data_IF_778421168180
#
_entry.id   IF_778421168180
#
_cell.length_a   1.000
_cell.length_b   1.000
_cell.length_c   1.000
_cell.angle_alpha   90.00
_cell.angle_beta   90.00
_cell.angle_gamma   90.00
#
_symmetry.space_group_name_H-M   'P 1'
#
loop_
_entity.id
_entity.type
_entity.pdbx_description
1 polymer ?
#
# COMPACT_ATOMS: atom_id res chain seq x y z
N UNK A 1 33.90 -5.11 -32.39
CA UNK A 1 32.44 -6.03 -31.71
C UNK A 1 31.89 -4.59 -31.95
N UNK A 2 30.60 -4.72 -32.99
CA UNK A 2 29.39 -3.77 -33.08
C UNK A 2 28.62 -4.12 -31.73
N UNK A 3 28.27 -3.80 -30.81
CA UNK A 3 27.28 -3.49 -30.00
C UNK A 3 25.95 -3.08 -30.69
N UNK A 4 25.07 -4.15 -30.74
CA UNK A 4 23.70 -3.67 -31.32
C UNK A 4 22.96 -2.62 -30.79
N UNK A 5 22.27 -1.53 -31.24
CA UNK A 5 22.07 -0.21 -31.16
C UNK A 5 21.23 -0.44 -29.92
N UNK A 6 20.71 -0.79 -30.24
CA UNK A 6 19.44 -0.87 -29.13
C UNK A 6 19.88 -1.64 -27.34
N UNK A 7 21.13 -2.57 -27.68
CA UNK A 7 21.28 -2.96 -25.79
C UNK A 7 21.34 -2.29 -25.25
N UNK A 8 21.26 -0.96 -24.66
CA UNK A 8 20.94 0.03 -23.67
C UNK A 8 19.97 0.30 -23.54
N UNK A 9 19.26 0.70 -24.42
CA UNK A 9 17.57 0.54 -24.65
C UNK A 9 17.23 -0.74 -24.16
N UNK A 10 17.38 -1.90 -24.11
CA UNK A 10 16.69 -3.28 -23.98
C UNK A 10 17.29 -3.92 -22.21
N UNK A 11 18.88 -3.17 -21.88
CA UNK A 11 19.20 -3.41 -20.51
C UNK A 11 18.21 -2.16 -19.35
N UNK A 12 17.85 -0.88 -19.78
CA UNK A 12 17.10 -0.27 -18.75
C UNK A 12 15.37 -0.41 -19.10
N UNK A 13 14.71 -0.51 -19.99
CA UNK A 13 13.81 -0.55 -20.30
C UNK A 13 12.91 -1.95 -19.53
N UNK A 14 13.62 -3.18 -19.90
CA UNK A 14 13.19 -4.43 -19.23
C UNK A 14 12.91 -4.51 -17.93
N UNK A 15 14.09 -4.04 -16.63
CA UNK A 15 13.76 -3.54 -15.60
C UNK A 15 12.22 -2.31 -14.81
N UNK A 16 12.49 -1.64 -15.72
CA UNK A 16 11.64 -0.26 -15.95
C UNK A 16 10.06 -0.99 -16.24
N UNK A 17 10.21 -1.97 -16.94
CA UNK A 17 8.91 -2.82 -17.47
C UNK A 17 8.03 -3.68 -16.96
N UNK A 18 9.59 -4.45 -16.01
CA UNK A 18 8.88 -5.32 -14.50
C UNK A 18 8.27 -4.43 -13.34
N UNK A 19 9.09 -3.28 -13.07
CA UNK A 19 8.21 -2.39 -12.30
C UNK A 19 7.29 -1.78 -12.65
N UNK A 20 6.53 -1.29 -13.90
CA UNK A 20 5.34 -1.09 -14.05
C UNK A 20 4.33 -1.60 -14.14
N UNK A 21 4.95 -3.43 -14.31
CA UNK A 21 3.95 -4.68 -14.49
C UNK A 21 3.84 -4.50 -12.90
N UNK A 22 4.54 -4.87 -12.20
CA UNK A 22 4.88 -5.53 -10.51
C UNK A 22 3.99 -3.79 -9.80
N UNK A 23 4.04 -3.02 -10.21
CA UNK A 23 3.07 -1.80 -9.84
C UNK A 23 1.66 -1.83 -10.11
N UNK A 24 1.53 -2.04 -10.96
CA UNK A 24 -0.04 -1.86 -11.62
C UNK A 24 -0.12 -3.00 -11.15
N UNK A 25 -0.01 -4.27 -10.84
CA UNK A 25 -0.68 -5.57 -9.96
C UNK A 25 -0.84 -5.52 -8.64
N UNK A 26 0.18 -4.94 -8.14
CA UNK A 26 0.24 -3.81 -6.39
C UNK A 26 -1.14 -2.91 -6.47
N UNK A 27 -1.01 -2.16 -7.00
CA UNK A 27 -2.48 -1.23 -7.16
C UNK A 27 -3.77 -1.45 -7.45
N UNK A 28 -3.69 -2.33 -8.08
CA UNK A 28 -5.33 -2.99 -8.60
C UNK A 28 -5.24 -3.86 -7.11
N UNK A 29 -4.53 -4.79 -6.85
CA UNK A 29 -4.55 -5.63 -5.96
C UNK A 29 -5.25 -4.81 -4.45
N UNK A 30 -4.64 -4.05 -4.40
CA UNK A 30 -4.49 -2.93 -3.12
C UNK A 30 -6.47 -2.49 -3.24
N UNK A 31 -6.10 -1.62 -4.65
CA UNK A 31 -7.81 -1.13 -5.25
C UNK A 31 -8.84 -1.90 -4.32
N UNK A 32 -8.76 -3.31 -5.31
CA UNK A 32 -9.72 -4.65 -5.03
C UNK A 32 -10.05 -4.50 -3.27
N UNK A 33 -9.00 -4.69 -2.55
CA UNK A 33 -9.20 -5.64 -1.44
C UNK A 33 -9.51 -4.04 -0.62
N UNK A 34 -9.33 -2.91 -0.75
CA UNK A 34 -9.96 -1.70 0.12
C UNK A 34 -11.29 -2.03 -0.06
N UNK A 35 -11.80 -2.30 -1.39
CA UNK A 35 -13.21 -2.23 -2.11
C UNK A 35 -13.59 -3.68 -1.51
N UNK A 36 -13.18 -4.49 -1.32
CA UNK A 36 -13.53 -5.70 -1.10
C UNK A 36 -13.68 -5.66 1.03
N UNK A 37 -12.99 -5.44 1.58
CA UNK A 37 -12.80 -5.14 3.22
C UNK A 37 -13.60 -3.75 2.90
N UNK A 38 -14.94 -3.85 2.80
CA UNK A 38 -15.87 -2.82 3.01
C UNK A 38 -15.73 -2.21 4.34
N UNK A 39 -15.83 -0.53 4.37
CA UNK A 39 -15.86 0.28 5.75
C UNK A 39 -16.93 -0.68 7.02
N UNK A 40 -16.60 -0.47 8.27
CA UNK A 40 -17.54 -0.95 9.44
C UNK A 40 -19.20 -0.34 8.58
N UNK A 41 -19.83 -1.76 8.92
CA UNK A 41 -21.39 -1.44 8.49
C UNK A 41 -21.72 0.07 9.24
N UNK A 42 -22.87 0.33 8.26
CA UNK A 42 -23.60 1.43 9.12
C UNK A 42 -24.38 0.98 10.45
N UNK A 43 -24.41 -0.49 10.49
CA UNK A 43 -24.89 -0.48 12.31
C UNK A 43 -23.48 -1.06 13.48
N UNK A 44 -22.41 -0.88 12.90
CA UNK A 44 -21.51 -0.72 14.16
C UNK A 44 -21.39 0.60 14.12
N UNK A 45 -21.19 1.90 13.22
CA UNK A 45 -21.58 3.19 13.38
C UNK A 45 -22.70 3.37 14.25
N UNK A 46 -24.03 2.90 13.94
CA UNK A 46 -25.40 2.92 15.23
C UNK A 46 -25.24 2.41 16.74
N UNK A 47 -24.12 0.81 16.17
CA UNK A 47 -24.19 0.92 17.73
C UNK A 47 -23.23 1.56 18.45
N UNK A 48 -22.20 2.18 17.97
CA UNK A 48 -21.01 2.98 18.70
C UNK A 48 -21.91 4.29 19.20
N UNK A 49 -23.02 4.86 18.12
CA UNK A 49 -23.25 5.97 18.55
C UNK A 49 -24.55 5.88 19.68
N UNK A 50 -24.71 4.37 20.27
CA UNK A 50 -25.44 4.30 21.10
C UNK A 50 -24.68 3.77 22.70
N UNK A 51 -22.92 3.63 22.51
CA UNK A 51 -22.59 3.04 23.06
C UNK A 51 -21.96 3.67 24.67
N UNK A 52 -22.80 5.14 24.75
CA UNK A 52 -22.49 5.60 26.02
C UNK A 52 -23.71 4.94 26.81
N UNK A 53 -24.66 3.95 26.49
CA UNK A 53 -25.66 3.40 27.12
C UNK A 53 -25.03 1.74 27.52
N UNK A 54 -24.99 0.99 28.81
CA UNK A 54 -24.66 -0.34 28.51
C UNK A 54 -25.27 -1.00 27.28
N UNK A 55 -24.14 -2.20 27.27
CA UNK A 55 -24.07 -2.41 25.71
C UNK A 55 -23.94 -4.32 26.40
N UNK A 56 -25.04 -5.00 25.62
CA UNK A 56 -25.17 -6.36 26.06
C UNK A 56 -24.48 -6.92 25.03
N UNK A 57 -23.20 -8.03 25.61
CA UNK A 57 -22.52 -8.94 24.99
C UNK A 57 -23.32 -9.49 23.51
N UNK A 58 -24.85 -9.54 23.52
CA UNK A 58 -25.13 -10.50 21.90
C UNK A 58 -25.63 -9.42 21.14
N UNK A 59 -25.65 -7.86 21.59
CA UNK A 59 -25.79 -6.59 20.71
C UNK A 59 -24.25 -7.11 19.82
N UNK A 60 -23.34 -7.42 20.01
CA UNK A 60 -22.15 -7.60 19.76
C UNK A 60 -21.61 -8.10 19.30
N UNK A 61 -22.28 -9.61 19.11
CA UNK A 61 -22.39 -10.90 18.55
C UNK A 61 -23.32 -10.67 17.40
N UNK A 62 -24.50 -10.03 17.35
CA UNK A 62 -25.00 -9.64 16.17
C UNK A 62 -24.38 -8.80 15.50
N UNK A 63 -23.44 -7.83 16.14
CA UNK A 63 -22.73 -6.74 14.95
C UNK A 63 -21.56 -7.28 14.18
N UNK A 64 -21.29 -8.40 14.95
CA UNK A 64 -20.21 -9.55 14.66
C UNK A 64 -20.25 -10.19 13.50
N UNK A 65 -21.63 -10.74 13.71
CA UNK A 65 -22.46 -11.65 12.22
C UNK A 65 -22.42 -10.65 11.10
N UNK A 66 -22.88 -9.43 11.23
CA UNK A 66 -23.14 -8.84 10.06
C UNK A 66 -22.01 -8.59 8.99
N UNK A 67 -20.54 -8.81 9.65
CA UNK A 67 -19.38 -9.14 9.07
C UNK A 67 -18.95 -7.68 8.49
N UNK A 68 -17.76 -7.28 7.95
CA UNK A 68 -17.00 -6.11 7.80
C UNK A 68 -15.57 -6.30 8.62
N UNK A 69 -14.88 -5.25 8.29
CA UNK A 69 -13.32 -5.29 8.66
C UNK A 69 -13.35 -5.47 10.38
N UNK A 70 -13.68 -5.14 11.11
CA UNK A 70 -13.74 -5.22 12.48
C UNK A 70 -14.59 -6.04 13.20
N UNK A 71 -15.40 -7.39 12.33
CA UNK A 71 -16.54 -7.96 12.55
C UNK A 71 -15.64 -9.19 13.70
N UNK A 72 -14.16 -9.82 13.28
CA UNK A 72 -13.75 -10.72 14.07
C UNK A 72 -13.49 -9.67 15.30
N UNK A 73 -12.49 -9.15 15.17
CA UNK A 73 -11.96 -7.95 16.33
C UNK A 73 -13.75 -7.95 17.80
N UNK A 74 -15.09 -7.21 17.21
CA UNK A 74 -15.90 -7.43 17.59
C UNK A 74 -16.33 -8.75 18.23
N UNK A 75 -16.30 -9.64 17.38
CA UNK A 75 -16.70 -11.34 18.07
C UNK A 75 -15.72 -11.54 19.09
N UNK A 76 -14.34 -11.31 19.15
CA UNK A 76 -13.35 -11.70 20.34
C UNK A 76 -13.92 -11.14 21.08
N UNK A 77 -13.92 -9.78 21.17
CA UNK A 77 -14.94 -8.84 22.18
C UNK A 77 -15.58 -9.30 23.19
N UNK A 78 -16.81 -9.45 22.17
CA UNK A 78 -17.89 -10.27 22.85
C UNK A 78 -17.75 -11.41 23.52
N UNK A 79 -17.17 -12.62 23.12
CA UNK A 79 -16.56 -13.70 23.26
C UNK A 79 -15.85 -13.92 24.61
N UNK A 80 -15.26 -12.73 25.05
CA UNK A 80 -14.19 -12.73 26.40
C UNK A 80 -15.07 -11.82 26.96
N UNK A 81 -16.42 -11.20 26.74
CA UNK A 81 -17.10 -10.14 27.76
C UNK A 81 -16.85 -9.94 29.14
N UNK A 82 -17.00 -11.42 29.70
CA UNK A 82 -16.93 -11.61 31.20
C UNK A 82 -15.48 -11.89 31.13
N UNK A 83 -14.96 -11.62 31.24
CA UNK A 83 -13.07 -11.56 31.46
C UNK A 83 -12.88 -9.99 32.48
N UNK A 84 -12.15 -9.94 33.01
CA UNK A 84 -11.22 -8.86 33.46
C UNK A 84 -10.95 -7.53 32.00
N UNK A 85 -11.46 -6.97 31.96
CA UNK A 85 -10.81 -5.95 30.75
C UNK A 85 -9.71 -6.14 29.99
N UNK A 86 -8.30 -6.03 30.80
CA UNK A 86 -7.10 -6.07 30.54
C UNK A 86 -6.97 -7.22 29.24
N UNK A 87 -7.54 -8.17 29.49
CA UNK A 87 -7.36 -10.01 29.11
C UNK A 87 -8.68 -9.87 27.52
N UNK A 88 -9.64 -8.96 27.95
CA UNK A 88 -10.91 -8.97 27.27
C UNK A 88 -10.52 -7.65 25.81
N UNK A 89 -10.08 -6.76 25.85
CA UNK A 89 -9.05 -5.71 25.72
C UNK A 89 -8.01 -6.65 24.45
N UNK A 90 -7.17 -7.15 25.06
CA UNK A 90 -6.59 -8.06 24.24
C UNK A 90 -6.20 -8.63 23.40
N UNK A 91 -7.53 -9.24 23.58
CA UNK A 91 -8.47 -10.47 22.58
C UNK A 91 -9.12 -9.70 21.88
N UNK A 92 -9.55 -8.61 21.84
CA UNK A 92 -9.42 -7.73 20.66
C UNK A 92 -8.76 -6.91 20.11
N UNK A 93 -7.67 -6.72 20.32
CA UNK A 93 -6.45 -6.10 19.60
C UNK A 93 -5.87 -7.00 18.94
N UNK A 94 -5.26 -8.71 19.34
CA UNK A 94 -5.01 -9.59 18.40
C UNK A 94 -5.48 -9.77 17.05
N UNK A 95 -6.91 -10.15 17.63
CA UNK A 95 -8.04 -10.50 16.72
C UNK A 95 -8.12 -8.95 15.47
N UNK A 96 -7.84 -7.76 15.76
CA UNK A 96 -7.68 -6.67 15.09
C UNK A 96 -6.29 -6.76 14.31
N UNK A 97 -5.14 -6.84 14.93
CA UNK A 97 -4.21 -7.13 13.95
C UNK A 97 -3.98 -7.86 12.52
N UNK A 98 -4.78 -9.29 13.23
CA UNK A 98 -5.19 -9.85 12.18
C UNK A 98 -6.16 -9.55 10.88
N UNK A 99 -6.85 -8.99 11.36
CA UNK A 99 -7.87 -8.35 10.26
C UNK A 99 -7.66 -6.85 9.56
N UNK A 100 -6.22 -6.44 10.35
CA UNK A 100 -5.48 -5.49 9.79
C UNK A 100 -4.35 -5.58 8.46
N UNK A 101 -3.91 -6.56 9.01
CA UNK A 101 -2.60 -7.21 8.11
C UNK A 101 -3.01 -7.44 6.53
N UNK A 102 -4.01 -7.74 5.93
CA UNK A 102 -4.89 -7.73 4.46
C UNK A 102 -4.73 -6.61 4.30
N UNK A 103 -4.77 -5.18 4.64
CA UNK A 103 -4.77 -3.55 4.24
C UNK A 103 -3.48 -3.12 4.52
N UNK A 104 -2.53 -3.50 5.16
CA UNK A 104 -1.12 -3.26 5.67
C UNK A 104 -0.06 -3.78 4.28
N UNK A 105 -0.59 -5.05 3.99
CA UNK A 105 0.61 -6.21 3.03
C UNK A 105 0.70 -5.00 1.84
N UNK A 106 2.00 -5.34 0.98
CA UNK A 106 2.61 -5.59 0.23
C UNK A 106 2.65 -3.62 -0.20
N UNK A 107 2.43 -2.94 0.59
CA UNK A 107 2.58 -1.21 0.55
C UNK A 107 4.20 -1.12 0.73
N UNK A 108 5.04 -1.73 1.01
CA UNK A 108 6.62 -1.85 0.97
C UNK A 108 7.13 -1.99 -0.51
N UNK A 109 6.27 -3.21 -1.04
CA UNK A 109 6.59 -3.59 -2.51
C UNK A 109 6.60 -2.22 -3.44
N UNK A 110 5.21 -1.49 -2.84
CA UNK A 110 5.45 -0.04 -3.95
C UNK A 110 5.97 0.78 -3.61
N UNK A 111 6.33 1.49 -2.08
CA UNK A 111 7.39 2.14 -1.83
C UNK A 111 8.74 1.59 -2.14
N UNK A 112 9.12 0.23 -2.93
CA UNK A 112 10.48 0.29 -2.52
C UNK A 112 10.64 0.69 -4.34
N UNK A 113 9.31 -0.11 -5.44
CA UNK A 113 9.38 0.29 -6.57
C UNK A 113 8.88 1.67 -7.19
N UNK A 114 8.39 2.64 -5.82
CA UNK A 114 8.62 4.46 -5.81
C UNK A 114 9.97 4.97 -5.98
N UNK A 115 10.91 4.26 -5.38
CA UNK A 115 12.31 4.63 -5.31
C UNK A 115 13.43 3.63 -5.94
N UNK A 116 13.30 2.41 -6.40
CA UNK A 116 13.82 2.21 -7.56
C UNK A 116 13.37 2.39 -9.10
N UNK A 117 12.29 2.92 -9.02
CA UNK A 117 12.24 2.73 -10.90
C UNK A 117 12.97 4.46 -11.45
N UNK A 118 13.24 5.40 -10.57
CA UNK A 118 13.59 6.53 -11.09
C UNK A 118 15.16 6.06 -10.65
N UNK A 119 15.70 5.12 -9.96
CA UNK A 119 17.45 4.85 -10.15
C UNK A 119 17.77 4.48 -11.21
N UNK A 120 16.51 3.51 -11.99
CA UNK A 120 16.70 2.78 -13.22
C UNK A 120 16.74 3.62 -14.30
N UNK A 121 15.94 4.20 -14.29
CA UNK A 121 15.69 6.07 -15.26
C UNK A 121 17.11 6.36 -15.52
N UNK A 122 17.74 7.28 -14.09
CA UNK A 122 19.07 7.53 -14.44
C UNK A 122 20.41 6.42 -14.61
N UNK A 123 20.17 5.10 -14.49
CA UNK A 123 21.30 4.06 -14.74
C UNK A 123 20.74 4.29 -16.24
N UNK A 124 19.77 4.56 -16.60
CA UNK A 124 19.54 4.16 -18.13
C UNK A 124 19.93 5.59 -19.05
N UNK A 125 20.19 6.88 -18.52
CA UNK A 125 20.88 7.77 -18.60
C UNK A 125 22.51 7.60 -18.66
N UNK A 126 23.08 6.99 -17.66
CA UNK A 126 23.86 7.08 -17.51
C UNK A 126 25.38 6.30 -18.33
N UNK A 127 24.05 4.61 -18.90
CA UNK A 127 24.61 4.00 -19.66
C UNK A 127 24.53 4.48 -20.91
N UNK A 128 23.48 5.33 -21.67
CA UNK A 128 22.95 5.72 -22.82
C UNK A 128 24.01 6.77 -22.96
N UNK A 129 24.84 7.77 -22.72
CA UNK A 129 25.74 8.46 -22.12
C UNK A 129 26.70 8.05 -22.51
N UNK A 130 27.21 6.99 -21.93
CA UNK A 130 28.32 6.09 -22.40
C UNK A 130 28.72 5.73 -23.55
N UNK A 131 27.50 5.07 -23.69
CA UNK A 131 27.47 4.75 -25.39
C UNK A 131 27.40 5.65 -26.62
N UNK A 132 27.37 6.98 -26.33
CA UNK A 132 27.33 8.05 -27.15
C UNK A 132 28.54 8.78 -27.11
N UNK A 133 29.41 8.47 -26.05
CA UNK A 133 30.77 8.74 -25.92
C UNK A 133 31.53 7.86 -26.49
N UNK A 134 31.55 6.66 -26.26
CA UNK A 134 32.04 5.43 -26.84
C UNK A 134 31.88 5.53 -28.12
N UNK A 135 30.60 5.87 -28.94
CA UNK A 135 30.24 6.19 -30.41
C UNK A 135 31.71 7.30 -30.93
N UNK A 136 31.61 8.52 -30.23
CA UNK A 136 32.48 9.61 -30.44
C UNK A 136 33.76 9.12 -30.97
N UNK A 137 34.23 8.56 -30.01
CA UNK A 137 35.64 8.19 -29.52
C UNK A 137 35.79 6.97 -30.99
N UNK A 138 34.81 6.39 -31.17
CA UNK A 138 35.19 5.58 -32.90
C UNK A 138 35.01 5.70 -33.89
N UNK A 139 34.92 7.28 -33.97
CA UNK A 139 34.92 7.70 -35.56
C UNK A 139 35.51 9.08 -35.55
N UNK A 140 36.13 8.22 -36.62
CA UNK A 140 37.11 9.35 -37.46
C UNK A 140 37.36 10.31 -38.04
N UNK A 141 37.36 11.57 -38.04
CA UNK A 141 36.90 12.88 -38.14
C UNK A 141 35.61 13.97 -37.59
N UNK A 142 35.89 14.92 -38.09
CA UNK A 142 35.08 15.60 -37.38
C UNK A 142 33.41 14.96 -36.68
N UNK A 143 33.16 15.54 -35.34
CA UNK A 143 32.04 14.72 -34.93
C UNK A 143 31.01 15.38 -35.24
N UNK A 144 29.75 14.89 -36.19
CA UNK A 144 28.55 15.45 -36.65
C UNK A 144 28.01 15.63 -35.54
N UNK A 145 27.13 16.44 -34.84
CA UNK A 145 26.15 16.53 -33.49
C UNK A 145 24.94 15.53 -33.63
N UNK A 146 24.26 15.24 -34.78
CA UNK A 146 23.18 14.45 -35.04
C UNK A 146 23.75 12.44 -34.40
N UNK A 147 25.14 12.19 -34.15
CA UNK A 147 25.63 11.28 -33.83
C UNK A 147 25.55 11.41 -32.23
N UNK A 148 25.37 11.95 -31.48
CA UNK A 148 25.38 12.23 -30.22
C UNK A 148 23.67 12.12 -29.44
N UNK A 149 23.05 13.17 -30.56
CA UNK A 149 21.09 13.28 -30.28
C UNK A 149 20.77 12.24 -29.52
N UNK A 150 21.07 10.74 -30.65
CA UNK A 150 20.17 9.97 -30.30
C UNK A 150 20.58 9.22 -29.08
N UNK A 151 21.81 9.34 -28.64
CA UNK A 151 21.97 9.12 -27.26
C UNK A 151 21.57 9.30 -26.08
N UNK A 152 21.51 10.80 -26.46
CA UNK A 152 21.13 11.93 -24.99
C UNK A 152 19.33 11.63 -24.99
N UNK A 153 19.04 11.39 -26.18
CA UNK A 153 17.65 10.78 -26.51
C UNK A 153 16.97 10.38 -25.49
N UNK A 154 17.88 9.09 -26.15
CA UNK A 154 17.79 7.16 -25.33
C UNK A 154 17.49 7.57 -24.10
N UNK A 155 19.17 8.29 -23.43
CA UNK A 155 19.13 8.74 -22.02
C UNK A 155 17.43 9.10 -21.27
N UNK A 156 17.57 10.41 -22.32
CA UNK A 156 16.34 11.02 -21.46
C UNK A 156 14.94 10.15 -21.22
N UNK A 157 14.65 9.63 -22.31
CA UNK A 157 13.45 9.39 -22.08
C UNK A 157 13.21 7.76 -21.50
N UNK A 158 14.67 7.06 -21.14
CA UNK A 158 14.62 5.90 -19.97
C UNK A 158 13.95 6.73 -18.67
N UNK A 159 14.40 8.11 -18.38
CA UNK A 159 14.47 8.77 -16.98
C UNK A 159 13.18 9.14 -16.65
N UNK A 160 12.46 9.99 -18.01
CA UNK A 160 11.38 10.03 -18.37
C UNK A 160 10.02 9.09 -17.85
N UNK A 161 10.74 7.82 -18.09
CA UNK A 161 9.70 6.38 -18.04
C UNK A 161 9.63 5.89 -16.46
N UNK A 162 11.52 5.81 -16.07
CA UNK A 162 10.98 6.17 -14.64
C UNK A 162 10.55 7.00 -13.44
N UNK A 163 10.37 8.09 -14.33
CA UNK A 163 9.43 9.31 -13.60
C UNK A 163 8.05 8.60 -13.36
N UNK A 164 7.65 8.52 -14.48
CA UNK A 164 6.36 8.29 -14.96
C UNK A 164 5.71 6.77 -14.19
N UNK A 165 6.31 6.17 -14.11
CA UNK A 165 6.44 4.67 -12.74
C UNK A 165 6.44 5.21 -11.47
N UNK A 166 6.89 5.96 -11.25
CA UNK A 166 7.45 6.19 -9.65
C UNK A 166 6.40 7.18 -9.56
N UNK A 167 6.15 8.15 -9.70
CA UNK A 167 4.74 9.12 -9.26
C UNK A 167 3.33 8.31 -8.86
N UNK A 168 2.57 7.66 -9.92
CA UNK A 168 1.47 7.10 -9.40
C UNK A 168 2.24 6.11 -8.29
N UNK A 169 3.36 5.29 -8.23
CA UNK A 169 3.52 4.43 -6.88
C UNK A 169 3.82 5.28 -5.95
N UNK A 170 4.13 6.39 -5.67
CA UNK A 170 4.55 7.12 -4.31
C UNK A 170 3.21 7.56 -4.06
N UNK A 171 1.89 8.17 -4.56
CA UNK A 171 0.77 8.79 -5.17
C UNK A 171 -0.09 7.57 -4.36
N UNK A 172 0.15 6.20 -4.70
CA UNK A 172 -0.75 5.38 -4.25
C UNK A 172 -0.22 5.02 -3.25
N UNK A 173 0.87 4.35 -3.01
CA UNK A 173 1.46 3.90 -1.30
C UNK A 173 1.01 4.62 -0.14
N UNK A 174 1.16 6.69 -0.48
CA UNK A 174 0.69 7.11 0.65
C UNK A 174 -1.29 7.12 0.81
N UNK A 175 -1.34 7.26 -0.75
CA UNK A 175 -3.12 7.16 -0.26
C UNK A 175 -3.38 5.63 0.36
N UNK A 176 -3.03 4.33 0.04
CA UNK A 176 -3.03 3.20 0.42
C UNK A 176 -2.95 3.20 2.18
N UNK A 177 -1.55 3.81 2.76
CA UNK A 177 -1.21 3.83 3.82
C UNK A 177 -1.79 4.82 4.60
N UNK A 178 -2.40 6.18 4.24
CA UNK A 178 -2.90 6.67 5.13
C UNK A 178 -4.66 6.50 4.88
N UNK A 179 -5.06 5.61 4.44
CA UNK A 179 -5.91 4.97 4.49
C UNK A 179 -6.04 3.60 5.12
N UNK A 180 -5.63 2.82 5.32
CA UNK A 180 -5.51 1.79 6.03
C UNK A 180 -5.18 2.01 7.27
N UNK A 181 -4.18 2.95 7.77
CA UNK A 181 -4.47 3.68 9.39
C UNK A 181 -5.58 4.16 9.87
N UNK A 182 -6.07 5.04 8.76
CA UNK A 182 -7.34 5.76 9.41
C UNK A 182 -8.58 4.49 9.27
N UNK A 183 -8.53 3.71 8.73
CA UNK A 183 -9.13 2.43 9.26
C UNK A 183 -9.25 1.62 10.44
N UNK A 184 -7.84 1.58 10.78
CA UNK A 184 -7.59 0.64 11.47
C UNK A 184 -7.70 1.29 13.39
N UNK A 185 -7.39 3.03 13.14
CA UNK A 185 -7.42 3.77 14.17
C UNK A 185 -8.96 4.52 14.48
N UNK A 186 -9.96 4.34 13.62
CA UNK A 186 -11.44 4.07 13.77
C UNK A 186 -11.98 2.76 14.28
N UNK A 187 -10.89 1.78 14.13
CA UNK A 187 -12.03 0.29 14.66
C UNK A 187 -11.01 -0.03 16.10
N UNK A 188 -10.62 0.52 16.41
CA UNK A 188 -9.69 0.15 17.59
C UNK A 188 -10.51 1.25 18.26
N UNK A 189 -10.61 3.04 18.29
CA UNK A 189 -11.88 3.37 18.83
C UNK A 189 -13.17 2.97 19.10
N UNK A 190 -13.39 2.52 18.04
CA UNK A 190 -14.78 1.25 18.12
C UNK A 190 -14.78 0.32 19.05
N UNK A 191 -13.57 -0.38 19.04
CA UNK A 191 -13.39 -1.37 19.93
C UNK A 191 -13.12 -0.84 21.38
N UNK A 192 -12.47 -0.28 21.66
CA UNK A 192 -12.59 0.61 23.13
C UNK A 192 -13.66 1.05 23.54
N UNK A 193 -14.53 1.68 22.82
CA UNK A 193 -15.38 2.48 22.77
C UNK A 193 -16.74 1.17 23.32
N UNK A 194 -16.39 0.23 22.93
CA UNK A 194 -17.40 -0.80 23.30
C UNK A 194 -16.97 -1.79 24.74
N UNK A 195 -15.76 -1.97 24.39
CA UNK A 195 -15.31 -2.62 25.77
C UNK A 195 -15.42 -1.91 27.16
N UNK A 196 -15.70 0.02 26.99
CA UNK A 196 -16.25 0.52 28.23
C UNK A 196 -17.47 0.24 28.55
N UNK A 197 -18.29 0.79 27.22
CA UNK A 197 -19.66 0.25 27.15
C UNK A 197 -19.96 -1.21 28.51
N UNK A 198 -19.47 -2.02 27.99
CA UNK A 198 -19.40 -3.38 28.24
C UNK A 198 -18.89 -3.23 30.00
N UNK A 199 -18.26 -2.60 30.23
CA UNK A 199 -17.73 -2.31 31.93
C UNK A 199 -18.48 -1.15 32.48
N UNK A 200 -19.41 -0.60 31.98
CA UNK A 200 -20.73 0.44 32.50
C UNK A 200 -21.92 -0.35 32.54
N UNK A 201 -22.34 -1.52 32.07
CA UNK A 201 -23.35 -2.33 32.05
C UNK A 201 -23.65 -3.03 33.13
N UNK A 202 -21.89 -3.58 33.58
CA UNK A 202 -21.64 -4.71 34.84
C UNK A 202 -22.32 -4.08 36.01
N UNK A 203 -22.10 -2.76 35.89
CA UNK A 203 -21.87 -2.40 37.72
C UNK A 203 -23.96 -1.83 38.27
N UNK A 204 -24.52 -2.34 37.52
CA UNK A 204 -25.79 -2.56 37.90
C UNK A 204 -26.12 -3.85 38.62
N UNK A 205 -26.66 -3.42 39.98
CA UNK A 205 -26.63 -5.01 41.49
C UNK A 205 -27.54 -5.78 41.02
#
# INVERSE_FOLDING_TARGET
MTYPENLPLVIAFIPLALCSIAATAIIAERALVFARLRRPRAVVERLAARSSDALAPAELEAAAAKGGFCSAAIAALAAHSGRAKPLRDEAATIALAECAAPLTARLNGLATIAALAPMLGLLGTVTGMMFAFQAMESHAGPVEPAVIAGGLWQAMITTAAGLIIAVPCLIAHAFFRSAARARIARAERLLSRFSLALETGGEHP
#
